data_IF_522783370913
#
_entry.id   IF_522783370913
#
_cell.length_a   1.000
_cell.length_b   1.000
_cell.length_c   1.000
_cell.angle_alpha   90.00
_cell.angle_beta   90.00
_cell.angle_gamma   90.00
#
_symmetry.space_group_name_H-M   'P 1'
#
loop_
_entity.id
_entity.type
_entity.pdbx_description
1 polymer ?
#
# COMPACT_ATOMS: atom_id res chain seq x y z
N UNK A 1 -6.16 14.22 0.54
CA UNK A 1 -5.80 13.50 -0.45
C UNK A 1 -5.52 12.27 0.90
N UNK A 2 -5.18 10.89 0.19
CA UNK A 2 -4.82 10.05 1.50
C UNK A 2 -3.82 9.48 1.20
N UNK A 3 -2.93 10.05 0.24
CA UNK A 3 -1.46 9.53 -0.35
C UNK A 3 -0.54 10.83 -0.71
N UNK A 4 0.51 10.54 0.02
CA UNK A 4 1.56 11.56 -0.48
C UNK A 4 1.89 11.75 -2.10
N UNK A 5 1.95 10.91 -2.93
CA UNK A 5 2.01 10.90 -4.46
C UNK A 5 1.14 12.09 -5.18
N UNK A 6 -0.04 12.05 -4.53
CA UNK A 6 -1.29 12.64 -4.95
C UNK A 6 -0.92 14.31 -4.80
N UNK A 7 -0.61 14.24 -3.50
CA UNK A 7 -0.06 15.70 -2.58
C UNK A 7 1.09 16.48 -3.83
N UNK A 8 2.13 15.12 -4.22
CA UNK A 8 3.64 16.00 -4.74
C UNK A 8 2.82 15.99 -6.09
N UNK A 9 2.34 15.32 -7.14
CA UNK A 9 1.37 15.73 -7.94
C UNK A 9 0.92 17.17 -8.00
N UNK A 10 -0.25 17.74 -7.17
CA UNK A 10 -0.75 18.87 -6.91
C UNK A 10 1.00 20.23 -6.85
N UNK A 11 1.11 19.88 -5.70
CA UNK A 11 2.56 20.27 -5.20
C UNK A 11 3.41 20.88 -6.60
N UNK A 12 3.58 19.87 -7.49
CA UNK A 12 4.51 20.37 -8.64
C UNK A 12 3.68 21.00 -9.93
N UNK A 13 2.52 20.93 -10.14
CA UNK A 13 1.65 22.16 -10.20
C UNK A 13 1.79 23.78 -10.08
N UNK A 14 1.96 23.66 -8.70
CA UNK A 14 2.23 25.28 -8.24
C UNK A 14 0.59 25.63 -7.45
N UNK A 15 -0.14 24.69 -7.14
CA UNK A 15 -1.19 24.67 -6.59
C UNK A 15 -1.62 25.00 -5.30
N UNK A 16 -0.53 24.89 -4.35
CA UNK A 16 -0.42 25.02 -2.88
C UNK A 16 -0.15 26.18 -2.42
N UNK A 17 -0.86 26.58 -1.33
CA UNK A 17 -0.50 27.57 -0.93
C UNK A 17 1.18 26.92 0.34
N UNK A 18 2.35 27.85 0.18
CA UNK A 18 3.38 27.63 1.32
C UNK A 18 2.56 27.41 2.83
N UNK A 19 2.97 26.67 3.32
CA UNK A 19 2.17 26.34 5.17
C UNK A 19 3.29 27.84 5.73
N UNK A 20 3.15 27.98 6.66
CA UNK A 20 3.79 28.44 8.02
C UNK A 20 4.64 27.96 8.70
N UNK A 21 5.95 28.58 8.60
CA UNK A 21 6.64 27.62 9.40
C UNK A 21 6.47 27.26 10.69
N UNK A 22 5.14 28.02 11.57
CA UNK A 22 4.91 27.59 12.88
C UNK A 22 4.13 25.89 12.79
N UNK A 23 3.77 26.06 11.29
CA UNK A 23 2.89 25.00 10.89
C UNK A 23 3.35 23.55 10.65
N UNK A 24 4.94 23.69 9.60
CA UNK A 24 5.64 22.90 9.42
C UNK A 24 6.62 22.39 10.74
N UNK A 25 6.85 23.32 11.30
CA UNK A 25 7.53 23.03 12.71
C UNK A 25 6.87 21.74 13.74
N UNK A 26 5.83 21.65 13.60
CA UNK A 26 5.03 20.25 14.44
C UNK A 26 4.78 19.11 13.94
N UNK A 27 5.18 19.13 12.37
CA UNK A 27 5.48 17.90 12.07
C UNK A 27 7.32 17.59 11.53
N UNK A 28 7.32 16.28 11.88
CA UNK A 28 8.55 16.38 11.91
C UNK A 28 8.90 15.91 9.95
N UNK A 29 10.36 16.49 10.11
CA UNK A 29 10.66 16.53 8.49
C UNK A 29 10.43 15.58 7.71
N UNK A 30 10.40 14.37 7.89
CA UNK A 30 10.04 13.07 7.26
C UNK A 30 8.57 12.69 6.75
N UNK A 31 8.10 13.47 7.33
CA UNK A 31 6.44 13.60 6.95
C UNK A 31 6.25 15.18 6.96
N UNK A 32 6.75 15.81 6.20
CA UNK A 32 6.51 16.92 5.64
C UNK A 32 6.78 17.01 3.97
N UNK A 33 6.37 17.93 3.00
CA UNK A 33 7.16 18.96 2.45
C UNK A 33 8.57 19.54 2.53
N UNK A 34 9.19 19.22 1.61
CA UNK A 34 10.60 20.19 1.93
C UNK A 34 10.42 21.59 1.24
N UNK A 35 9.76 21.76 0.43
CA UNK A 35 9.33 23.44 -0.10
C UNK A 35 8.06 23.92 1.10
N UNK A 36 7.81 23.17 1.92
CA UNK A 36 6.75 23.65 2.62
C UNK A 36 4.92 23.80 1.86
N UNK A 37 5.15 23.02 1.07
CA UNK A 37 3.52 23.11 0.87
C UNK A 37 2.79 22.20 1.25
N UNK A 38 2.94 20.93 2.25
CA UNK A 38 1.93 19.87 2.84
C UNK A 38 2.91 19.27 3.64
N UNK A 39 1.87 18.56 4.83
CA UNK A 39 2.48 17.69 5.93
C UNK A 39 1.01 16.92 6.08
N UNK A 40 1.88 15.87 6.50
CA UNK A 40 1.28 14.19 6.98
C UNK A 40 0.24 14.84 8.51
N UNK A 41 -0.74 14.48 8.09
CA UNK A 41 -1.39 14.41 9.14
C UNK A 41 -1.79 13.07 10.01
N UNK A 42 -1.86 11.70 9.53
CA UNK A 42 -1.97 10.32 10.19
C UNK A 42 -0.89 9.48 9.10
N UNK A 43 -0.41 8.89 10.23
CA UNK A 43 0.04 7.49 9.40
C UNK A 43 -0.65 6.19 8.98
N UNK A 44 -0.18 5.31 8.46
CA UNK A 44 -1.28 4.31 8.18
C UNK A 44 0.10 3.22 7.57
N UNK A 45 -0.09 1.87 8.19
CA UNK A 45 0.57 1.05 8.13
C UNK A 45 -0.12 -0.11 6.95
N UNK A 46 0.81 -0.29 6.17
CA UNK A 46 -0.07 -1.73 5.30
C UNK A 46 0.41 -3.33 5.87
N UNK A 47 -0.89 -4.07 6.37
CA UNK A 47 -0.60 -5.21 6.85
C UNK A 47 -0.96 -6.27 5.94
N UNK A 48 -0.65 -7.38 6.30
CA UNK A 48 -1.35 -8.64 5.70
C UNK A 48 -2.28 -9.29 6.64
N UNK A 49 -3.60 -8.58 6.35
CA UNK A 49 -5.13 -9.23 6.78
C UNK A 49 -5.06 -10.83 6.58
N UNK A 50 -5.29 -11.76 7.76
CA UNK A 50 -5.14 -13.19 7.28
C UNK A 50 -6.67 -13.93 8.31
N UNK A 51 -6.71 -15.19 8.19
CA UNK A 51 -7.65 -15.85 8.82
C UNK A 51 -7.14 -17.06 9.32
N UNK A 52 -6.87 -16.91 10.59
CA UNK A 52 -6.20 -17.61 11.56
C UNK A 52 -6.65 -19.32 11.54
N UNK A 53 -7.60 -19.75 11.50
CA UNK A 53 -8.27 -20.60 11.02
C UNK A 53 -7.35 -21.37 10.12
N UNK A 54 -7.27 -20.57 8.65
CA UNK A 54 -7.08 -21.23 7.32
C UNK A 54 -5.37 -21.07 7.16
N UNK A 55 -4.66 -19.92 8.19
CA UNK A 55 -3.36 -19.73 7.78
C UNK A 55 -3.37 -19.76 9.34
N UNK A 56 -2.21 -21.01 9.50
CA UNK A 56 -1.48 -20.96 10.69
C UNK A 56 -0.29 -19.99 10.71
N UNK A 57 0.17 -19.13 11.78
CA UNK A 57 1.02 -18.16 11.98
C UNK A 57 2.65 -18.35 11.19
N UNK A 58 3.21 -19.97 11.48
CA UNK A 58 4.40 -19.87 10.86
C UNK A 58 4.49 -20.13 9.77
N UNK A 59 3.32 -20.16 9.09
CA UNK A 59 3.12 -20.02 7.01
C UNK A 59 3.06 -18.76 6.77
N UNK A 60 2.34 -17.83 7.60
CA UNK A 60 2.68 -16.30 7.07
C UNK A 60 3.99 -15.63 6.44
N UNK A 61 4.32 -15.46 5.36
CA UNK A 61 5.40 -14.83 4.91
C UNK A 61 5.47 -13.38 5.23
N UNK A 62 7.11 -13.25 5.22
CA UNK A 62 8.06 -12.64 5.94
C UNK A 62 8.37 -11.38 5.30
N UNK A 63 8.05 -11.38 3.76
CA UNK A 63 7.98 -10.42 2.97
C UNK A 63 7.10 -10.30 1.90
N UNK A 64 6.62 -9.24 1.25
CA UNK A 64 5.26 -9.08 0.16
C UNK A 64 6.25 -10.08 -0.95
N UNK A 65 7.27 -10.33 -1.17
CA UNK A 65 8.06 -11.18 -2.15
C UNK A 65 7.49 -12.29 -2.02
N UNK A 66 7.21 -12.87 -0.85
CA UNK A 66 6.43 -14.42 -1.04
C UNK A 66 4.73 -14.28 -0.88
N UNK A 67 4.41 -13.50 -1.47
CA UNK A 67 3.31 -13.23 -1.99
C UNK A 67 2.97 -13.90 -3.52
N UNK A 68 4.34 -13.88 -3.89
CA UNK A 68 4.25 -14.12 -5.48
C UNK A 68 4.67 -16.00 -5.57
N UNK A 69 4.58 -16.67 -4.65
CA UNK A 69 4.77 -17.82 -4.58
C UNK A 69 3.58 -18.43 -4.97
N UNK A 70 3.40 -19.66 -5.52
CA UNK A 70 2.56 -20.61 -5.89
C UNK A 70 1.91 -21.06 -4.67
N UNK A 71 1.75 -21.09 -3.38
CA UNK A 71 1.37 -21.34 -2.20
C UNK A 71 0.30 -20.64 -1.52
N UNK A 72 0.46 -19.04 -2.65
CA UNK A 72 -0.47 -17.99 -2.48
C UNK A 72 -1.43 -17.95 -3.70
N UNK A 73 -1.66 -18.83 -4.45
CA UNK A 73 -2.39 -18.93 -5.58
C UNK A 73 -3.83 -18.81 -5.38
N UNK A 74 -4.75 -17.73 -5.70
CA UNK A 74 -6.12 -18.01 -5.91
C UNK A 74 -6.72 -17.28 -3.80
N UNK A 75 -4.96 -16.99 -2.95
CA UNK A 75 -5.80 -16.42 -1.90
C UNK A 75 -5.54 -15.47 -1.33
N UNK A 76 -5.23 -14.47 -2.13
CA UNK A 76 -4.92 -13.33 -1.36
C UNK A 76 -5.78 -12.24 -2.09
N UNK A 77 -6.20 -10.96 -1.14
CA UNK A 77 -7.21 -10.14 -1.44
C UNK A 77 -6.20 -9.01 -1.94
N UNK A 78 -6.83 -8.09 -3.16
CA UNK A 78 -6.22 -7.05 -3.69
C UNK A 78 -7.08 -6.57 -4.42
N UNK A 79 -6.93 -5.08 -3.91
CA UNK A 79 -7.90 -3.49 -4.60
C UNK A 79 -6.87 -2.73 -4.91
N UNK A 80 -6.84 -3.15 -6.55
CA UNK A 80 -5.59 -2.46 -7.42
C UNK A 80 -6.08 -1.01 -7.57
N UNK A 81 -7.16 -0.86 -7.41
CA UNK A 81 -7.58 0.92 -7.98
C UNK A 81 -7.44 1.53 -6.80
N UNK A 82 -7.72 1.15 -5.42
CA UNK A 82 -7.18 1.56 -4.13
C UNK A 82 -6.40 2.44 -4.40
N UNK A 83 -5.99 3.78 -3.89
CA UNK A 83 -4.75 4.70 -3.77
C UNK A 83 -3.88 3.99 -2.64
N UNK A 84 -4.16 3.75 -1.96
CA UNK A 84 -3.13 2.91 -0.79
C UNK A 84 -2.28 1.53 -1.67
N UNK A 85 -3.16 1.06 -2.37
CA UNK A 85 -2.18 -0.29 -3.44
C UNK A 85 -1.61 0.43 -3.85
N UNK A 86 -1.75 1.84 -4.76
CA UNK A 86 -0.88 2.50 -6.02
C UNK A 86 0.13 2.74 -4.77
N UNK A 87 0.39 3.26 -3.67
CA UNK A 87 1.43 4.08 -2.79
C UNK A 87 2.50 2.51 -2.42
N UNK A 88 1.79 1.32 -2.18
CA UNK A 88 2.60 0.40 -2.55
C UNK A 88 3.60 0.30 -3.63
N UNK A 89 2.94 -0.10 -4.40
CA UNK A 89 3.64 -0.19 -6.30
C UNK A 89 4.45 0.72 -6.58
N UNK A 90 4.60 2.04 -5.98
CA UNK A 90 5.29 3.43 -5.81
C UNK A 90 6.87 3.09 -4.83
N UNK A 91 5.89 2.44 -4.00
CA UNK A 91 7.23 1.82 -2.37
C UNK A 91 7.78 1.01 -3.17
N UNK A 92 7.42 -0.03 -3.86
CA UNK A 92 8.01 -1.59 -4.85
C UNK A 92 9.21 -0.53 -5.47
N UNK A 93 8.43 0.53 -6.78
CA UNK A 93 9.50 0.87 -7.40
C UNK A 93 10.57 1.66 -7.28
N UNK A 94 10.58 2.18 -5.94
CA UNK A 94 11.52 3.27 -5.39
C UNK A 94 12.38 1.82 -4.85
N UNK A 95 11.97 1.02 -3.90
CA UNK A 95 13.30 0.30 -3.03
C UNK A 95 13.65 -0.40 -3.92
N UNK A 96 13.36 -1.17 -5.20
CA UNK A 96 13.49 -2.08 -5.89
C UNK A 96 13.88 -1.78 -7.27
N UNK A 97 13.57 -1.16 -8.10
CA UNK A 97 13.29 -0.58 -9.66
C UNK A 97 12.09 -0.78 -10.54
N UNK A 98 12.04 -0.53 -11.67
CA UNK A 98 10.64 -0.13 -12.32
C UNK A 98 10.97 -2.15 -12.95
N UNK A 99 11.94 -2.52 -13.41
CA UNK A 99 11.91 -3.96 -14.01
C UNK A 99 11.26 -4.84 -12.63
N UNK A 100 12.43 -4.80 -11.29
CA UNK A 100 11.89 -5.87 -10.56
C UNK A 100 10.78 -5.46 -9.67
N UNK A 101 9.96 -4.51 -9.54
CA UNK A 101 8.37 -4.32 -9.25
C UNK A 101 7.23 -4.39 -10.65
N UNK A 102 8.16 -4.57 -11.46
CA UNK A 102 7.09 -5.28 -12.48
C UNK A 102 7.09 -6.52 -12.84
N UNK A 103 7.92 -7.16 -12.54
CA UNK A 103 8.19 -8.65 -12.53
C UNK A 103 7.10 -9.16 -11.21
N UNK A 104 7.68 -8.67 -10.12
CA UNK A 104 6.59 -8.87 -8.92
C UNK A 104 5.21 -8.69 -9.33
N UNK A 105 4.74 -7.75 -9.73
CA UNK A 105 3.22 -7.23 -10.19
C UNK A 105 2.68 -8.69 -11.08
N UNK A 106 3.58 -8.93 -12.37
CA UNK A 106 3.20 -10.25 -12.88
C UNK A 106 3.31 -11.71 -12.41
N UNK A 107 3.76 -11.40 -11.88
CA UNK A 107 4.02 -12.99 -10.16
C UNK A 107 2.82 -12.76 -9.79
N UNK A 108 2.36 -11.62 -9.06
CA UNK A 108 1.56 -11.62 -8.05
C UNK A 108 0.20 -11.53 -9.14
N UNK A 109 0.30 -11.12 -10.19
CA UNK A 109 -1.03 -11.08 -10.83
C UNK A 109 -1.42 -12.71 -11.76
N UNK A 110 -0.06 -13.70 -11.71
CA UNK A 110 -0.06 -15.03 -12.05
C UNK A 110 -0.59 -15.77 -11.14
N UNK A 111 -0.70 -15.20 -9.78
CA UNK A 111 -1.09 -15.67 -8.64
C UNK A 111 -2.67 -15.74 -8.56
N UNK A 112 -3.39 -15.14 -9.63
CA UNK A 112 -4.99 -14.84 -9.24
C UNK A 112 -4.81 -14.53 -8.00
N UNK A 113 -4.46 -12.94 -7.72
CA UNK A 113 -5.22 -12.38 -6.48
C UNK A 113 -6.57 -11.91 -6.38
N UNK A 114 -7.51 -11.82 -5.72
CA UNK A 114 -9.11 -11.74 -5.38
C UNK A 114 -9.28 -10.62 -5.25
N UNK A 115 -9.76 -9.74 -6.48
CA UNK A 115 -9.82 -8.36 -6.49
C UNK A 115 -10.94 -8.24 -5.67
N UNK A 116 -11.11 -7.22 -5.12
CA UNK A 116 -12.08 -5.91 -4.42
C UNK A 116 -12.36 -4.65 -4.91
N UNK A 117 -13.12 -3.82 -4.50
CA UNK A 117 -13.06 -2.56 -4.60
C UNK A 117 -12.38 -1.62 -3.67
N UNK A 118 -12.50 -2.25 -2.61
CA UNK A 118 -12.43 -1.66 -1.55
C UNK A 118 -11.53 -2.44 -0.15
N UNK A 119 -10.98 -2.32 0.64
CA UNK A 119 -9.83 -3.16 1.57
C UNK A 119 -10.82 -3.50 2.77
N UNK A 120 -11.85 -2.69 2.74
CA UNK A 120 -12.73 -2.90 3.73
C UNK A 120 -13.60 -4.28 3.58
N UNK A 121 -13.55 -4.70 2.27
CA UNK A 121 -14.24 -6.26 1.46
C UNK A 121 -13.44 -6.99 1.35
N UNK A 122 -12.22 -7.23 1.68
CA UNK A 122 -10.69 -7.78 1.61
C UNK A 122 -11.13 -8.46 3.18
N UNK A 123 -11.19 -8.00 4.02
CA UNK A 123 -11.30 -7.45 5.03
C UNK A 123 -12.26 -8.54 6.08
N UNK A 124 -13.52 -8.30 5.05
CA UNK A 124 -14.87 -8.57 5.63
C UNK A 124 -14.59 -9.83 4.86
N UNK A 125 -14.02 -10.57 4.04
CA UNK A 125 -14.29 -11.98 3.23
C UNK A 125 -12.97 -12.87 4.08
N UNK A 126 -12.18 -12.35 4.42
CA UNK A 126 -11.10 -12.99 5.53
C UNK A 126 -11.60 -12.91 6.92
N UNK A 127 -12.49 -12.24 7.39
CA UNK A 127 -12.95 -12.65 8.66
C UNK A 127 -14.34 -13.72 8.46
N UNK A 128 -15.14 -13.53 7.27
CA UNK A 128 -15.87 -14.60 7.16
C UNK A 128 -15.16 -16.08 6.72
N UNK A 129 -14.04 -15.64 6.53
CA UNK A 129 -12.85 -17.17 6.13
C UNK A 129 -13.94 -17.54 4.65
N UNK A 130 -14.02 -16.79 3.74
CA UNK A 130 -14.15 -16.67 2.30
C UNK A 130 -12.73 -16.85 1.27
N UNK A 131 -11.82 -15.69 1.88
CA UNK A 131 -10.68 -15.74 1.56
C UNK A 131 -9.32 -15.70 2.64
N UNK A 132 -8.58 -16.13 2.39
CA UNK A 132 -7.16 -16.45 3.32
C UNK A 132 -6.36 -15.39 4.00
N UNK A 133 -6.35 -14.32 2.79
CA UNK A 133 -5.68 -13.09 3.39
C UNK A 133 -6.25 -12.21 2.43
#
# INVERSE_FOLDING_TARGET
SQDAGALGAVAKEGLFTPLAQETLDRVPETYRDDEGDWVGLTGRVRVLAYNEEKVPEADLPTSVDELTDPKWKGRVGVAPTNASFQTFVTALRLQKGEDEARTWLEDFAANDPQRREKNGEILADVDAGTLDT
#
